data_IF_087465855198
#
_entry.id   IF_087465855198
#
_cell.length_a   1.000
_cell.length_b   1.000
_cell.length_c   1.000
_cell.angle_alpha   90.00
_cell.angle_beta   90.00
_cell.angle_gamma   90.00
#
_symmetry.space_group_name_H-M   'P 1'
#
loop_
_entity.id
_entity.type
_entity.pdbx_description
1 polymer ?
#
# COMPACT_ATOMS: atom_id res chain seq x y z
N UNK A 1 -8.52 9.92 -7.94
CA UNK A 1 -8.81 10.11 -6.04
C UNK A 1 -9.41 8.58 -6.22
N UNK A 2 -10.05 7.59 -6.88
CA UNK A 2 -10.94 6.47 -6.19
C UNK A 2 -9.62 5.44 -5.75
N UNK A 3 -8.73 5.97 -6.71
CA UNK A 3 -7.19 4.50 -6.01
C UNK A 3 -6.60 5.14 -4.42
N UNK A 4 -6.64 6.22 -3.86
CA UNK A 4 -6.05 6.48 -2.66
C UNK A 4 -7.59 6.00 -1.67
N UNK A 5 -8.73 6.23 -1.87
CA UNK A 5 -9.75 5.79 -1.35
C UNK A 5 -10.33 4.68 -0.59
N UNK A 6 -10.12 3.80 -1.71
CA UNK A 6 -9.77 2.60 -2.01
C UNK A 6 -9.04 1.93 -0.93
N UNK A 7 -7.71 2.57 -1.16
CA UNK A 7 -6.71 2.55 -0.29
C UNK A 7 -7.12 2.35 0.94
N UNK A 8 -7.64 3.46 1.55
CA UNK A 8 -7.42 3.78 2.91
C UNK A 8 -8.47 2.83 3.73
N UNK A 9 -10.03 2.23 2.88
CA UNK A 9 -11.06 1.32 2.81
C UNK A 9 -10.33 0.25 3.45
N UNK A 10 -9.46 -0.09 2.40
CA UNK A 10 -8.86 -1.86 2.21
C UNK A 10 -8.09 -1.47 3.43
N UNK A 11 -7.30 -0.80 3.90
CA UNK A 11 -6.36 -0.86 5.41
C UNK A 11 -7.23 -0.43 6.35
N UNK A 12 -8.61 0.01 6.51
CA UNK A 12 -9.19 0.57 7.60
C UNK A 12 -9.94 -0.87 7.57
N UNK A 13 -10.21 -1.28 6.86
CA UNK A 13 -11.15 -2.60 6.95
C UNK A 13 -10.26 -4.28 7.44
N UNK A 14 -9.06 -3.74 7.37
CA UNK A 14 -8.30 -4.70 7.88
C UNK A 14 -7.37 -5.00 9.08
N UNK A 15 -7.51 -3.21 9.67
CA UNK A 15 -6.92 -2.83 10.68
C UNK A 15 -6.76 -3.69 12.38
N UNK A 16 -7.65 -5.07 12.37
CA UNK A 16 -7.29 -5.56 13.06
C UNK A 16 -6.56 -6.83 12.82
N UNK A 17 -6.47 -7.35 11.81
CA UNK A 17 -5.89 -8.18 10.90
C UNK A 17 -4.62 -8.72 11.06
N UNK A 18 -3.95 -8.44 12.29
CA UNK A 18 -2.34 -8.40 12.49
C UNK A 18 -1.54 -9.49 12.02
N UNK A 19 -0.47 -9.02 11.17
CA UNK A 19 0.33 -9.71 10.42
C UNK A 19 0.01 -9.95 8.87
N UNK A 20 -0.89 -9.79 8.37
CA UNK A 20 -1.99 -9.65 7.03
C UNK A 20 -0.89 -9.07 6.21
N UNK A 21 -0.74 -9.50 5.08
CA UNK A 21 0.48 -8.26 4.14
C UNK A 21 -0.76 -8.46 2.81
N UNK A 22 -1.21 -6.93 2.57
CA UNK A 22 -1.86 -6.89 1.29
C UNK A 22 -0.77 -6.20 0.38
N UNK A 23 -1.43 -5.99 -0.94
CA UNK A 23 -0.67 -5.70 -2.27
C UNK A 23 -1.24 -4.59 -2.80
N UNK A 24 -0.87 -3.45 -2.72
CA UNK A 24 -1.64 -2.32 -4.03
C UNK A 24 -0.55 -1.88 -4.78
N UNK A 25 -1.34 -2.98 -6.33
CA UNK A 25 -1.05 -2.49 -7.46
C UNK A 25 -0.97 -0.77 -8.09
N UNK A 26 -0.13 -0.25 -8.39
CA UNK A 26 0.19 1.23 -8.61
C UNK A 26 0.62 1.79 -10.08
N UNK A 27 0.97 0.29 -10.82
CA UNK A 27 1.65 0.63 -11.58
C UNK A 27 2.92 1.46 -11.95
N UNK A 28 3.58 1.21 -12.79
CA UNK A 28 5.36 2.14 -13.03
C UNK A 28 5.64 2.91 -13.62
N UNK A 29 4.34 4.05 -13.29
CA UNK A 29 4.39 5.60 -13.92
C UNK A 29 5.42 5.91 -13.30
N UNK A 30 5.05 7.70 -12.84
CA UNK A 30 6.12 8.68 -12.90
C UNK A 30 6.32 8.87 -11.23
N UNK A 31 5.61 7.69 -10.27
CA UNK A 31 5.95 7.34 -8.56
C UNK A 31 5.27 7.93 -7.98
N UNK A 32 4.31 9.00 -8.44
CA UNK A 32 3.55 10.42 -7.85
C UNK A 32 2.01 9.31 -6.84
N UNK A 33 2.18 8.11 -7.34
CA UNK A 33 0.59 7.36 -6.90
C UNK A 33 1.34 6.92 -5.74
N UNK A 34 2.39 6.43 -5.78
CA UNK A 34 3.37 5.55 -5.12
C UNK A 34 3.42 6.52 -3.75
N UNK A 35 3.99 7.45 -3.61
CA UNK A 35 4.12 8.51 -3.06
C UNK A 35 3.28 9.41 -1.89
N UNK A 36 2.06 9.26 -2.57
CA UNK A 36 0.76 9.58 -2.22
C UNK A 36 0.33 7.98 -1.15
N UNK A 37 0.40 6.74 -1.49
CA UNK A 37 -0.23 5.30 -0.83
C UNK A 37 1.09 5.82 0.05
N UNK A 38 2.21 6.04 0.47
CA UNK A 38 3.11 6.40 1.50
C UNK A 38 3.12 7.21 2.33
N UNK A 39 2.87 8.69 2.23
CA UNK A 39 2.07 9.46 2.81
C UNK A 39 0.99 9.32 3.38
N UNK A 40 -0.09 8.98 3.57
CA UNK A 40 -1.13 8.14 3.81
C UNK A 40 -1.26 7.29 4.95
N UNK A 41 0.11 6.04 4.34
CA UNK A 41 0.49 5.35 5.49
C UNK A 41 1.23 6.17 6.72
N UNK A 42 1.78 6.82 6.26
CA UNK A 42 2.64 7.39 7.61
C UNK A 42 1.85 8.20 8.19
N UNK A 43 0.74 9.37 7.78
CA UNK A 43 -0.02 9.92 8.13
C UNK A 43 -1.25 9.33 9.23
N UNK A 44 -1.80 7.89 8.85
CA UNK A 44 -3.13 8.03 9.21
C UNK A 44 -2.79 6.10 9.63
N UNK A 45 -2.05 5.68 9.49
CA UNK A 45 -1.46 3.95 9.95
C UNK A 45 -0.10 4.22 9.82
N UNK A 46 0.20 4.82 11.28
CA UNK A 46 1.89 4.63 11.36
C UNK A 46 2.45 3.57 11.70
N UNK A 47 1.87 2.79 12.59
CA UNK A 47 2.13 1.36 13.30
C UNK A 47 2.04 0.40 11.83
N UNK A 48 1.80 0.35 10.72
CA UNK A 48 2.03 -0.24 9.58
C UNK A 48 3.60 -0.28 8.99
N UNK A 49 3.79 -1.03 8.39
CA UNK A 49 4.98 -1.47 7.91
C UNK A 49 4.74 -1.57 6.53
N UNK A 50 5.32 -1.07 5.22
CA UNK A 50 5.20 -1.36 4.11
C UNK A 50 6.88 -1.74 3.22
N UNK A 51 6.96 -2.44 2.19
CA UNK A 51 8.02 -3.10 1.10
C UNK A 51 7.46 -2.93 -0.10
N UNK A 52 8.10 -2.69 -0.76
CA UNK A 52 8.28 -2.79 -2.06
C UNK A 52 7.51 -4.37 -2.51
N UNK A 53 6.72 -4.31 -3.50
CA UNK A 53 6.33 -6.18 -3.93
C UNK A 53 7.28 -6.78 -4.26
N UNK A 54 6.96 -7.92 -4.56
CA UNK A 54 8.49 -8.91 -5.23
C UNK A 54 8.17 -8.40 -6.70
N UNK A 55 8.78 -8.22 -7.26
CA UNK A 55 9.13 -7.78 -8.89
C UNK A 55 8.77 -9.00 -9.52
N UNK A 56 8.97 -10.70 -9.18
CA UNK A 56 8.25 -11.44 -9.82
C UNK A 56 6.77 -11.78 -10.18
N UNK A 57 6.22 -10.72 -9.55
CA UNK A 57 4.69 -11.15 -9.00
C UNK A 57 4.67 -9.88 -9.85
N UNK A 58 4.54 -8.42 -10.23
CA UNK A 58 4.25 -7.15 -10.76
C UNK A 58 4.93 -6.44 -11.92
N UNK A 59 6.22 -6.74 -11.83
CA UNK A 59 7.03 -6.09 -12.14
C UNK A 59 8.02 -5.11 -12.10
N UNK A 60 8.57 -4.00 -12.47
CA UNK A 60 9.55 -2.78 -11.79
C UNK A 60 8.27 -2.35 -11.01
N UNK A 61 8.82 -1.38 -9.85
CA UNK A 61 7.48 -1.10 -9.29
C UNK A 61 6.53 -0.82 -9.61
N UNK A 62 5.75 -2.18 -9.53
CA UNK A 62 4.57 -2.55 -9.92
C UNK A 62 3.37 -2.15 -8.78
N UNK A 63 3.85 -2.59 -7.61
CA UNK A 63 3.08 -2.65 -6.74
C UNK A 63 3.69 -2.31 -5.10
N UNK A 64 2.77 -1.85 -4.14
CA UNK A 64 3.03 -1.33 -2.90
C UNK A 64 2.63 -2.29 -1.80
N UNK A 65 3.33 -3.75 -1.03
CA UNK A 65 3.19 -4.28 0.03
C UNK A 65 2.72 -3.45 1.95
N UNK A 66 1.79 -3.66 2.09
CA UNK A 66 1.60 -3.21 3.67
C UNK A 66 1.09 -4.43 4.32
N UNK A 67 1.93 -4.57 5.56
CA UNK A 67 1.94 -5.48 6.93
C UNK A 67 0.67 -4.83 7.28
N UNK A 68 0.33 -5.27 8.29
CA UNK A 68 -0.84 -4.80 9.13
C UNK A 68 -0.16 -5.19 10.60
N UNK A 69 -0.01 -4.32 11.50
CA UNK A 69 0.54 -4.80 12.81
C UNK A 69 -0.65 -4.76 14.08
#
# INVERSE_FOLDING_TARGET
>A
MYQLDLFERTLQANRFQKGRKIDFVHGSGTGTLRAELIKILRQKFPAFTYEDAPFATYGFQGAIRVTIK
#
